data_IF_493648735916
#
_entry.id   IF_493648735916
#
_cell.length_a   1.000
_cell.length_b   1.000
_cell.length_c   1.000
_cell.angle_alpha   90.00
_cell.angle_beta   90.00
_cell.angle_gamma   90.00
#
_symmetry.space_group_name_H-M   'P 1'
#
loop_
_entity.id
_entity.type
_entity.pdbx_description
1 polymer ?
#
# COMPACT_ATOMS: atom_id res chain seq x y z
N UNK A 1 -15.05 9.71 -14.40
CA UNK A 1 -13.73 9.81 -13.42
C UNK A 1 -12.78 10.27 -13.65
N UNK A 2 -12.68 10.63 -12.07
CA UNK A 2 -11.26 11.19 -11.21
C UNK A 2 -10.47 10.52 -10.80
N UNK A 3 -9.09 10.22 -10.98
CA UNK A 3 -8.20 9.29 -10.60
C UNK A 3 -7.20 9.36 -11.80
N UNK A 4 -5.87 9.34 -11.63
CA UNK A 4 -5.05 8.83 -12.21
C UNK A 4 -5.31 7.13 -11.91
N UNK A 5 -5.41 6.67 -13.12
CA UNK A 5 -6.61 5.60 -13.30
C UNK A 5 -5.32 4.06 -12.64
N UNK A 6 -3.77 4.63 -12.47
CA UNK A 6 -3.00 3.88 -12.09
C UNK A 6 -2.91 3.49 -10.76
N UNK A 7 -3.66 4.30 -10.41
CA UNK A 7 -3.80 4.24 -8.61
C UNK A 7 -5.41 3.29 -8.07
N UNK A 8 -6.03 2.96 -9.34
CA UNK A 8 -7.53 1.98 -9.07
C UNK A 8 -7.19 0.73 -8.85
N UNK A 9 -7.64 0.38 -7.38
CA UNK A 9 -7.87 -0.73 -7.21
C UNK A 9 -8.25 -2.03 -7.99
N UNK A 10 -8.09 -3.17 -8.14
CA UNK A 10 -8.49 -3.86 -8.64
C UNK A 10 -10.32 -4.29 -8.82
N UNK A 11 -10.77 -3.86 -7.62
CA UNK A 11 -12.06 -4.21 -7.37
C UNK A 11 -13.34 -3.02 -8.14
N UNK A 12 -12.77 -2.02 -8.27
CA UNK A 12 -13.46 -0.55 -9.13
C UNK A 12 -13.43 -1.36 -11.00
N UNK A 13 -12.20 -1.90 -11.07
CA UNK A 13 -12.09 -1.94 -12.88
C UNK A 13 -13.29 -3.29 -12.70
N UNK A 14 -13.39 -3.60 -11.63
CA UNK A 14 -14.55 -5.21 -12.04
C UNK A 14 -16.14 -4.53 -11.37
N UNK A 15 -16.20 -3.64 -11.15
CA UNK A 15 -17.02 -2.82 -10.28
C UNK A 15 -17.88 -3.95 -9.44
N UNK A 16 -17.31 -3.99 -8.36
CA UNK A 16 -17.91 -5.65 -7.21
C UNK A 16 -17.90 -4.28 -6.17
N UNK A 17 -18.07 -3.01 -6.07
CA UNK A 17 -18.06 -2.13 -5.28
C UNK A 17 -16.94 -1.80 -4.69
N UNK A 18 -16.95 -0.35 -3.99
CA UNK A 18 -15.52 -0.25 -3.61
C UNK A 18 -15.77 0.35 -2.26
N UNK A 19 -15.02 -0.22 -1.20
CA UNK A 19 -14.76 0.91 0.44
C UNK A 19 -12.87 1.19 0.73
N UNK A 20 -12.98 1.33 2.30
CA UNK A 20 -11.81 1.52 2.40
C UNK A 20 -10.71 0.44 1.74
N UNK A 21 -10.91 -0.22 1.91
CA UNK A 21 -9.69 -1.70 0.80
C UNK A 21 -8.83 -0.50 -0.56
N UNK A 22 -10.00 0.09 -0.62
CA UNK A 22 -9.58 0.79 -2.72
C UNK A 22 -8.48 1.81 -2.20
N UNK A 23 -8.52 2.82 -1.08
CA UNK A 23 -7.68 3.62 -0.10
C UNK A 23 -6.35 2.53 0.04
N UNK A 24 -6.22 1.88 0.65
CA UNK A 24 -4.81 0.48 1.10
C UNK A 24 -4.60 0.40 -0.15
N UNK A 25 -5.23 -0.05 -1.30
CA UNK A 25 -4.47 0.23 -2.70
C UNK A 25 -3.99 1.03 -3.05
N UNK A 26 -4.40 2.29 -3.32
CA UNK A 26 -3.99 3.52 -3.58
C UNK A 26 -2.50 3.49 -2.67
N UNK A 27 -2.36 3.72 -1.32
CA UNK A 27 -1.35 3.61 0.03
C UNK A 27 -0.29 2.77 -0.68
N UNK A 28 -0.87 1.39 -1.28
CA UNK A 28 -0.01 0.35 -1.69
C UNK A 28 1.08 1.30 -3.19
N UNK A 29 0.52 1.49 -3.92
CA UNK A 29 0.94 2.32 -5.39
C UNK A 29 1.82 3.23 -4.85
N UNK A 30 1.55 3.99 -3.86
CA UNK A 30 2.20 5.34 -3.41
C UNK A 30 3.52 5.11 -2.78
N UNK A 31 3.19 3.77 -1.96
CA UNK A 31 4.78 2.99 -1.10
C UNK A 31 6.13 2.44 -2.23
N UNK A 32 4.92 1.53 -3.47
CA UNK A 32 5.57 1.09 -4.31
C UNK A 32 5.91 2.77 -5.14
N UNK A 33 6.02 3.70 -5.64
CA UNK A 33 6.34 4.73 -6.33
C UNK A 33 7.58 5.31 -5.40
N UNK A 34 7.32 5.37 -3.98
CA UNK A 34 8.19 6.02 -3.15
C UNK A 34 9.63 5.13 -3.37
N UNK A 35 9.82 3.99 -3.57
CA UNK A 35 10.78 3.18 -3.23
C UNK A 35 11.38 2.82 -4.74
N UNK A 36 10.35 2.61 -5.61
CA UNK A 36 10.92 2.34 -6.85
C UNK A 36 11.06 3.85 -7.83
N UNK A 37 10.82 4.65 -7.96
CA UNK A 37 10.74 5.89 -8.34
C UNK A 37 9.64 5.68 -9.90
N UNK A 38 8.83 4.51 -9.56
CA UNK A 38 8.05 4.01 -10.96
C UNK A 38 7.13 3.57 -10.72
N UNK A 39 5.47 3.73 -11.55
CA UNK A 39 4.61 2.88 -11.04
C UNK A 39 4.75 1.19 -11.28
N UNK A 40 3.61 0.47 -9.90
CA UNK A 40 4.38 -1.19 -10.21
C UNK A 40 3.32 -1.34 -11.07
N UNK A 41 2.32 -0.72 -11.84
CA UNK A 41 1.48 -1.10 -13.24
C UNK A 41 1.78 -0.08 -13.91
N UNK A 42 1.89 -0.53 -15.38
CA UNK A 42 1.97 0.80 -16.32
C UNK A 42 1.99 -0.03 -17.96
N UNK A 43 0.86 0.95 -18.27
CA UNK A 43 0.65 0.28 -19.77
C UNK A 43 -0.23 1.69 -20.25
N UNK A 44 -0.26 1.54 -21.99
CA UNK A 44 -0.61 2.34 -22.74
C UNK A 44 -2.16 2.81 -22.87
N UNK A 45 -2.09 1.05 -23.41
CA UNK A 45 -3.63 0.59 -23.78
C UNK A 45 -4.02 -0.25 -22.06
N UNK A 46 -5.12 0.48 -22.20
CA UNK A 46 -6.21 0.23 -20.70
C UNK A 46 -6.47 -0.88 -20.72
N UNK A 47 -6.99 -2.06 -21.24
CA UNK A 47 -7.24 -3.42 -20.94
C UNK A 47 -6.03 -3.97 -20.58
N UNK A 48 -4.96 -3.70 -21.14
CA UNK A 48 -3.55 -4.51 -20.74
C UNK A 48 -3.28 -3.73 -19.22
N UNK A 49 -3.66 -2.50 -19.42
CA UNK A 49 -3.33 -2.30 -17.71
C UNK A 49 -4.29 -2.50 -16.46
N UNK A 50 -5.01 -3.11 -17.04
CA UNK A 50 -6.55 -3.64 -16.22
C UNK A 50 -6.08 -4.64 -15.76
N UNK A 51 -5.19 -5.74 -16.60
CA UNK A 51 -4.94 -6.87 -16.98
C UNK A 51 -3.98 -7.34 -16.20
N UNK A 52 -3.40 -6.40 -15.87
CA UNK A 52 -1.29 -6.09 -15.29
C UNK A 52 -2.05 -6.07 -13.71
N UNK A 53 -2.53 -4.74 -13.22
CA UNK A 53 -3.35 -4.31 -11.90
C UNK A 53 -4.17 -5.49 -11.68
N UNK A 54 -4.66 -6.51 -12.60
CA UNK A 54 -4.86 -7.51 -11.40
C UNK A 54 -4.59 -8.98 -11.47
N UNK A 55 -3.69 -9.56 -12.50
CA UNK A 55 -2.95 -10.29 -12.25
C UNK A 55 -1.28 -10.52 -12.60
N UNK A 56 -0.64 -9.42 -12.29
CA UNK A 56 0.33 -9.15 -12.19
C UNK A 56 0.89 -9.06 -10.68
N UNK A 57 1.69 -9.98 -10.65
CA UNK A 57 2.86 -9.42 -9.32
C UNK A 57 3.68 -7.96 -9.18
N UNK A 58 4.28 -7.57 -8.16
CA UNK A 58 4.88 -6.51 -8.06
C UNK A 58 6.10 -7.05 -7.94
N UNK A 59 7.54 -6.32 -8.62
CA UNK A 59 8.73 -6.64 -8.57
C UNK A 59 9.32 -5.58 -7.36
N UNK A 60 10.29 -6.21 -6.59
CA UNK A 60 10.77 -5.25 -5.60
C UNK A 60 12.25 -5.87 -5.03
N UNK A 61 12.97 -5.10 -5.28
CA UNK A 61 14.52 -5.27 -5.15
C UNK A 61 14.96 -6.13 -3.71
N UNK A 62 15.71 -7.06 -3.93
CA UNK A 62 16.06 -8.24 -3.27
C UNK A 62 16.83 -7.27 -1.59
N UNK A 63 17.66 -5.78 -2.05
CA UNK A 63 18.11 -5.37 -0.71
C UNK A 63 17.32 -4.57 0.00
N UNK A 64 16.00 -4.41 -0.42
CA UNK A 64 14.88 -3.69 0.93
C UNK A 64 14.91 -4.68 1.57
N UNK A 65 14.72 -3.72 2.68
CA UNK A 65 14.03 -4.44 4.09
C UNK A 65 12.71 -5.56 4.21
N UNK A 66 13.04 -6.58 4.81
CA UNK A 66 11.82 -7.58 4.59
C UNK A 66 10.67 -6.52 5.07
N UNK A 67 10.52 -5.94 5.81
CA UNK A 67 9.81 -5.02 6.80
C UNK A 67 8.63 -4.15 5.35
N UNK A 68 9.89 -3.36 4.81
CA UNK A 68 8.73 -2.47 3.28
C UNK A 68 8.20 -3.65 2.62
N UNK A 69 9.13 -4.28 1.67
CA UNK A 69 8.89 -5.61 0.75
C UNK A 69 7.41 -6.15 1.51
N UNK A 70 7.10 -6.51 2.77
CA UNK A 70 5.88 -7.34 3.28
C UNK A 70 5.10 -6.82 3.27
N UNK A 71 5.03 -5.06 3.59
CA UNK A 71 4.35 -4.34 3.93
C UNK A 71 3.80 -3.77 2.29
N UNK A 72 4.48 -3.53 1.64
CA UNK A 72 4.15 -2.83 -0.08
C UNK A 72 3.01 -4.53 -0.58
N UNK A 73 3.66 -5.43 -0.65
CA UNK A 73 2.96 -6.70 -0.70
C UNK A 73 1.35 -7.00 -0.45
N UNK A 74 1.36 -6.68 0.97
CA UNK A 74 0.06 -6.89 1.69
C UNK A 74 -0.84 -5.69 1.42
N UNK A 75 -0.45 -4.67 1.51
CA UNK A 75 -1.20 -3.69 0.34
C UNK A 75 -1.50 -3.41 -1.13
N UNK A 76 -0.83 -4.28 -1.83
CA UNK A 76 -1.35 -4.14 -3.08
C UNK A 76 -1.81 -5.94 -3.26
N UNK A 77 -1.93 -6.32 -2.24
CA UNK A 77 -2.93 -7.68 -2.35
C UNK A 77 -4.49 -7.57 -3.32
N UNK A 78 -4.92 -8.28 -4.26
CA UNK A 78 -5.93 -8.20 -5.35
C UNK A 78 -6.85 -8.13 -4.66
N UNK A 79 -6.82 -9.65 -4.07
CA UNK A 79 -8.24 -9.31 -3.06
C UNK A 79 -8.72 -8.54 -2.20
N UNK A 80 -9.44 -7.75 -2.29
CA UNK A 80 -9.96 -7.06 -1.47
C UNK A 80 -10.00 -7.44 0.12
N UNK A 81 -10.75 -8.63 0.14
CA UNK A 81 -10.97 -9.32 1.17
C UNK A 81 -9.46 -9.71 2.04
N UNK A 82 -8.72 -9.72 1.98
CA UNK A 82 -7.35 -9.99 2.49
C UNK A 82 -6.34 -9.47 2.32
N UNK A 83 -6.59 -7.97 1.44
CA UNK A 83 -5.80 -6.87 1.52
C UNK A 83 -5.48 -6.32 3.40
N UNK A 84 -4.34 -5.79 3.34
CA UNK A 84 -3.79 -5.16 4.34
C UNK A 84 -4.89 -4.14 5.21
N UNK A 85 -5.69 -3.91 5.96
CA UNK A 85 -6.38 -2.92 6.40
C UNK A 85 -8.00 -3.07 6.09
N UNK A 86 -7.92 -3.89 5.71
CA UNK A 86 -9.78 -4.52 4.88
C UNK A 86 -10.09 -5.32 5.92
N UNK A 87 -9.78 -5.99 6.75
CA UNK A 87 -10.57 -6.44 8.22
C UNK A 87 -11.30 -5.62 9.08
N UNK A 88 -11.77 -6.10 10.30
CA UNK A 88 -12.86 -4.93 11.37
C UNK A 88 -11.36 -4.32 12.15
N UNK A 89 -10.37 -4.40 12.17
CA UNK A 89 -9.27 -3.59 12.53
C UNK A 89 -8.51 -2.70 11.40
N UNK A 90 -9.00 -2.97 10.51
CA UNK A 90 -8.86 -1.23 9.35
C UNK A 90 -7.31 -0.63 9.64
N UNK A 91 -7.48 -0.06 9.56
CA UNK A 91 -6.05 1.27 9.53
C UNK A 91 -5.16 0.49 10.68
N UNK A 92 -5.27 -0.08 11.84
CA UNK A 92 -4.90 -0.65 13.30
C UNK A 92 -3.94 -1.39 12.56
N UNK A 93 -4.20 -2.56 12.03
CA UNK A 93 -3.46 -3.51 11.33
C UNK A 93 -2.06 -2.92 10.64
N UNK A 94 -2.12 -1.61 9.99
CA UNK A 94 -1.19 -0.87 9.37
C UNK A 94 -0.24 -0.64 10.34
N UNK A 95 -0.77 0.09 11.19
CA UNK A 95 0.01 0.69 11.95
C UNK A 95 0.86 0.23 12.99
N UNK A 96 0.30 -1.09 12.89
CA UNK A 96 1.10 -2.36 13.83
C UNK A 96 1.88 -2.99 13.04
N UNK A 97 2.25 -2.62 11.89
CA UNK A 97 2.71 -3.37 10.91
C UNK A 97 4.49 -3.27 11.14
N UNK A 98 5.62 -4.02 11.39
CA UNK A 98 6.18 -3.96 11.78
C UNK A 98 7.31 -2.72 11.03
N UNK A 99 7.29 -2.31 9.74
CA UNK A 99 7.64 -1.36 8.74
C UNK A 99 7.59 0.18 9.71
N UNK A 100 6.56 -0.01 10.58
CA UNK A 100 5.59 1.34 11.54
C UNK A 100 6.24 1.39 13.17
N UNK A 101 6.40 0.23 13.46
CA UNK A 101 6.83 -0.04 14.94
C UNK A 101 7.90 0.42 15.17
N UNK A 102 8.89 0.44 14.29
CA UNK A 102 10.40 1.18 15.01
C UNK A 102 10.43 2.30 14.75
N UNK A 103 9.47 2.84 13.91
CA UNK A 103 9.57 4.54 13.79
C UNK A 103 8.64 5.18 15.04
N UNK A 104 7.92 4.47 15.75
CA UNK A 104 7.28 5.07 17.24
C UNK A 104 7.64 4.91 18.72
N UNK A 105 9.19 4.35 18.17
CA UNK A 105 9.56 3.80 19.66
C UNK A 105 10.75 5.42 20.04
N UNK A 106 11.30 5.61 18.33
CA UNK A 106 12.36 6.75 18.57
C UNK A 106 11.73 7.88 19.07
N UNK A 107 10.56 8.29 18.42
CA UNK A 107 10.15 10.14 18.71
C UNK A 107 9.36 9.54 20.10
N UNK A 108 9.44 8.97 20.71
CA UNK A 108 8.33 8.95 22.07
C UNK A 108 9.54 9.53 23.10
N UNK A 109 10.55 9.32 23.23
CA UNK A 109 11.90 9.52 23.80
C UNK A 109 12.32 10.79 23.57
N UNK A 110 12.22 11.86 22.53
CA UNK A 110 12.49 13.34 22.52
C UNK A 110 11.55 14.08 22.63
N UNK A 111 9.59 13.65 22.77
CA UNK A 111 8.64 14.43 23.52
C UNK A 111 8.89 14.71 24.35
N UNK A 112 9.93 13.69 25.29
CA UNK A 112 9.29 14.08 26.98
C UNK A 112 10.60 15.12 27.66
N UNK A 113 12.04 14.89 26.32
CA UNK A 113 12.82 16.20 26.63
C UNK A 113 12.64 17.31 26.70
N UNK A 114 11.41 17.49 25.83
CA UNK A 114 11.00 19.19 25.77
C UNK A 114 10.48 19.63 26.77
N UNK A 115 9.84 18.80 27.22
CA UNK A 115 8.80 19.25 28.42
C UNK A 115 9.04 19.71 29.49
N UNK A 116 10.64 19.71 30.10
CA UNK A 116 11.21 20.12 31.23
C UNK A 116 12.49 21.11 31.05
N UNK A 117 12.18 22.29 30.04
CA UNK A 117 13.04 23.29 30.15
C UNK A 117 12.21 24.33 30.29
#
# INVERSE_FOLDING_TARGET
>A
MCGTRTYMAPEIYMKIGYGMAADWWALGVTVYIMLMYELPFKDEDQIELMKSIRYDEIELPEDLSEDVSNLTYQLLEKDPDYRLGSGEAGAEMIKEHPFFRVSFYSRNFDLQAEMHK
#
